data_IF_315654024484
#
_entry.id   IF_315654024484
#
_cell.length_a   1.000
_cell.length_b   1.000
_cell.length_c   1.000
_cell.angle_alpha   90.00
_cell.angle_beta   90.00
_cell.angle_gamma   90.00
#
_symmetry.space_group_name_H-M   'P 1'
#
loop_
_entity.id
_entity.type
_entity.pdbx_description
1 polymer ?
#
# COMPACT_ATOMS: atom_id res chain seq x y z
N UNK A 1 1.41 -46.77 51.16
CA UNK A 1 2.29 -46.47 50.90
C UNK A 1 2.14 -45.70 49.24
N UNK A 2 2.04 -44.65 49.27
CA UNK A 2 2.32 -43.15 48.98
C UNK A 2 2.80 -43.05 47.56
N UNK A 3 2.10 -42.42 46.48
CA UNK A 3 2.58 -41.57 45.38
C UNK A 3 3.66 -41.33 45.07
N UNK A 4 4.56 -41.61 43.75
CA UNK A 4 5.49 -40.72 43.31
C UNK A 4 5.17 -40.09 42.51
N UNK A 5 4.25 -38.48 42.36
CA UNK A 5 3.76 -38.07 41.72
C UNK A 5 5.00 -37.29 40.98
N UNK A 6 5.20 -37.51 39.55
CA UNK A 6 5.72 -36.77 38.27
C UNK A 6 5.30 -35.50 38.27
N UNK A 7 6.22 -34.52 39.03
CA UNK A 7 6.05 -33.27 38.76
C UNK A 7 6.00 -32.60 37.44
N UNK A 8 5.30 -32.29 36.83
CA UNK A 8 4.75 -31.23 35.69
C UNK A 8 5.71 -30.36 36.53
N UNK A 9 7.15 -30.00 35.87
CA UNK A 9 7.33 -28.65 35.41
C UNK A 9 6.87 -27.78 34.21
N UNK A 10 5.98 -26.78 34.25
CA UNK A 10 5.52 -25.64 33.16
C UNK A 10 6.45 -25.83 31.99
N UNK A 11 6.69 -26.08 30.90
CA UNK A 11 7.34 -25.37 29.85
C UNK A 11 7.01 -24.25 29.26
N UNK A 12 6.10 -23.13 30.00
CA UNK A 12 5.78 -22.13 29.22
C UNK A 12 6.29 -21.38 29.26
N UNK A 13 7.57 -20.97 30.06
CA UNK A 13 8.56 -19.75 30.35
C UNK A 13 9.45 -19.85 29.41
N UNK A 14 10.32 -20.42 28.56
CA UNK A 14 11.66 -20.72 27.85
C UNK A 14 10.84 -19.95 26.28
N UNK A 15 9.86 -20.70 25.99
CA UNK A 15 9.06 -20.18 24.26
C UNK A 15 8.72 -18.78 24.71
N UNK A 16 7.94 -18.47 25.19
CA UNK A 16 7.51 -16.73 25.42
C UNK A 16 8.72 -15.79 25.59
N UNK A 17 9.77 -15.58 26.18
CA UNK A 17 10.48 -15.04 26.10
C UNK A 17 11.46 -15.23 24.94
N UNK A 18 12.07 -16.14 24.37
CA UNK A 18 12.28 -16.48 23.07
C UNK A 18 11.32 -15.89 22.07
N UNK A 19 10.21 -15.76 21.77
CA UNK A 19 9.15 -15.45 20.87
C UNK A 19 9.26 -13.92 21.19
N UNK A 20 9.43 -13.67 22.11
CA UNK A 20 9.43 -11.78 22.59
C UNK A 20 10.71 -11.50 22.05
N UNK A 21 11.90 -12.38 22.17
CA UNK A 21 13.08 -11.82 21.46
C UNK A 21 13.39 -11.66 20.46
N UNK A 22 12.59 -12.77 19.19
CA UNK A 22 13.12 -13.05 18.05
C UNK A 22 11.82 -11.63 17.47
N UNK A 23 10.58 -11.51 18.46
CA UNK A 23 10.30 -9.95 17.75
C UNK A 23 10.88 -8.40 17.79
N UNK A 24 11.49 -8.96 18.82
CA UNK A 24 12.27 -8.25 19.55
C UNK A 24 13.90 -7.62 18.00
N UNK A 25 14.28 -8.90 17.20
CA UNK A 25 15.46 -8.61 16.36
C UNK A 25 14.09 -8.19 15.20
N UNK A 26 13.21 -8.55 14.34
CA UNK A 26 12.08 -8.63 13.51
C UNK A 26 12.17 -7.19 13.62
N UNK A 27 11.45 -6.09 14.73
CA UNK A 27 11.68 -5.01 14.69
C UNK A 27 12.50 -4.22 14.43
N UNK A 28 13.27 -4.54 15.17
CA UNK A 28 15.03 -3.67 14.74
C UNK A 28 15.19 -4.02 13.37
N UNK A 29 15.26 -5.32 12.41
CA UNK A 29 15.52 -5.50 11.16
C UNK A 29 14.62 -4.79 10.55
N UNK A 30 13.36 -4.52 10.77
CA UNK A 30 12.03 -3.49 10.13
C UNK A 30 12.53 -1.92 10.24
N UNK A 31 12.69 -1.32 11.63
CA UNK A 31 13.59 -0.22 11.64
C UNK A 31 14.32 0.13 10.49
N UNK A 32 15.34 -0.58 10.50
CA UNK A 32 16.35 -0.91 9.66
C UNK A 32 16.10 -0.58 7.89
N UNK A 33 15.19 -1.28 7.64
CA UNK A 33 14.72 -1.55 6.54
C UNK A 33 13.50 -0.29 5.88
N UNK A 34 13.46 0.53 6.82
CA UNK A 34 12.60 1.41 6.42
C UNK A 34 12.68 2.16 5.40
N UNK A 35 13.41 2.38 4.77
CA UNK A 35 13.98 3.13 3.21
C UNK A 35 13.77 2.05 1.76
N UNK A 36 13.59 1.02 2.57
CA UNK A 36 13.75 -0.22 1.37
C UNK A 36 14.20 -0.25 0.38
N UNK A 37 15.64 -0.61 0.57
CA UNK A 37 17.02 -0.46 0.18
C UNK A 37 16.73 -2.35 0.02
N UNK A 38 17.52 -2.73 -0.92
CA UNK A 38 17.42 -4.24 -1.46
C UNK A 38 18.28 -5.04 -0.29
N UNK A 39 19.25 -4.61 -0.22
CA UNK A 39 20.16 -5.16 1.12
C UNK A 39 19.17 -5.40 2.24
N UNK A 40 18.82 -4.83 2.86
CA UNK A 40 17.86 -4.71 3.96
C UNK A 40 17.03 -5.02 4.29
N UNK A 41 15.88 -4.88 3.04
CA UNK A 41 15.01 -6.17 2.38
C UNK A 41 15.48 -7.65 2.47
N UNK A 42 16.62 -8.00 2.39
CA UNK A 42 16.97 -9.17 1.72
C UNK A 42 17.21 -9.95 3.30
N UNK A 43 17.77 -9.10 4.17
CA UNK A 43 17.88 -9.32 5.55
C UNK A 43 16.63 -9.53 5.93
N UNK A 44 16.15 -8.89 6.02
CA UNK A 44 14.30 -9.07 6.26
C UNK A 44 13.77 -10.70 5.93
N UNK A 45 13.82 -10.60 4.67
CA UNK A 45 13.29 -11.74 3.73
C UNK A 45 13.91 -12.81 4.54
N UNK A 46 15.39 -13.20 4.65
CA UNK A 46 16.34 -14.48 5.33
C UNK A 46 15.95 -14.73 6.95
N UNK A 47 15.54 -13.49 7.59
CA UNK A 47 15.01 -13.98 8.69
C UNK A 47 13.39 -14.28 8.70
N UNK A 48 12.49 -13.96 7.82
CA UNK A 48 11.04 -14.77 7.49
C UNK A 48 11.31 -16.12 7.12
N UNK A 49 12.44 -16.20 6.97
CA UNK A 49 12.57 -17.70 6.17
C UNK A 49 12.65 -18.66 7.61
N UNK A 50 13.76 -18.00 8.22
CA UNK A 50 14.30 -18.38 9.23
C UNK A 50 13.05 -18.88 10.93
N UNK A 51 12.12 -17.93 10.41
CA UNK A 51 11.13 -17.48 11.67
C UNK A 51 9.81 -16.93 11.13
N UNK A 52 9.09 -18.12 10.49
CA UNK A 52 7.56 -17.77 9.42
C UNK A 52 6.57 -17.71 10.65
N UNK A 53 6.52 -18.02 11.94
CA UNK A 53 5.99 -18.30 13.39
C UNK A 53 6.13 -16.64 13.87
N UNK A 54 7.43 -16.18 13.70
CA UNK A 54 7.02 -15.04 14.18
C UNK A 54 6.93 -13.79 12.97
N UNK A 55 6.98 -14.33 12.22
CA UNK A 55 6.44 -13.44 10.64
C UNK A 55 4.91 -13.53 10.85
N UNK A 56 4.65 -14.39 10.63
CA UNK A 56 3.17 -14.45 10.65
C UNK A 56 2.44 -13.77 11.65
N UNK A 57 2.76 -14.06 13.04
CA UNK A 57 2.24 -13.33 14.24
C UNK A 57 2.70 -11.97 14.45
N UNK A 58 3.53 -11.23 14.14
CA UNK A 58 4.01 -9.76 13.92
C UNK A 58 2.85 -9.26 13.04
N UNK A 59 2.37 -9.76 11.35
CA UNK A 59 1.56 -9.32 10.61
C UNK A 59 0.61 -9.17 11.23
N UNK A 60 -0.10 -11.01 11.98
CA UNK A 60 -1.22 -10.43 12.58
C UNK A 60 -1.47 -9.53 13.84
N UNK A 61 -0.62 -9.19 14.22
CA UNK A 61 -1.09 -8.69 15.58
C UNK A 61 -0.67 -7.21 15.18
N UNK A 62 0.11 -6.48 14.61
CA UNK A 62 -0.24 -5.32 13.58
C UNK A 62 -1.64 -5.02 13.21
N UNK A 63 -2.32 -6.20 12.10
CA UNK A 63 -3.47 -5.92 11.71
C UNK A 63 -4.71 -5.54 12.04
N UNK A 64 -4.56 -6.90 13.14
CA UNK A 64 -5.37 -6.62 14.92
C UNK A 64 -5.67 -5.45 15.42
N UNK A 65 -4.35 -5.04 15.01
CA UNK A 65 -4.11 -3.44 16.10
C UNK A 65 -4.39 -2.20 15.47
N UNK A 66 -4.76 -2.43 14.37
CA UNK A 66 -5.78 -1.52 13.23
C UNK A 66 -7.56 -1.52 13.31
N UNK A 67 -7.65 -2.86 13.82
CA UNK A 67 -9.14 -3.44 13.67
C UNK A 67 -9.54 -2.67 15.15
N UNK A 68 -9.05 -3.35 16.08
CA UNK A 68 -9.19 -2.91 17.75
C UNK A 68 -9.08 -1.34 17.85
N UNK A 69 -8.26 -0.62 17.22
CA UNK A 69 -8.54 1.05 17.26
C UNK A 69 -9.34 1.88 16.40
N UNK A 70 -9.83 1.18 15.85
CA UNK A 70 -11.25 1.47 14.64
C UNK A 70 -12.08 2.78 15.48
N UNK A 71 -12.50 2.20 16.95
CA UNK A 71 -13.41 3.48 17.57
C UNK A 71 -12.19 4.31 18.31
N UNK A 72 -11.07 4.26 17.87
CA UNK A 72 -10.40 5.50 18.52
C UNK A 72 -10.08 6.31 17.33
N UNK A 73 -10.00 5.89 15.86
CA UNK A 73 -9.94 6.68 15.01
C UNK A 73 -10.53 8.07 14.87
N UNK A 74 -9.32 8.98 15.21
CA UNK A 74 -10.12 10.42 15.34
C UNK A 74 -10.97 10.46 14.62
N UNK A 75 -11.81 11.49 15.20
CA UNK A 75 -12.98 12.21 14.46
C UNK A 75 -12.14 13.59 14.19
N UNK A 76 -12.24 14.25 13.17
CA UNK A 76 -11.59 15.45 13.02
C UNK A 76 -11.58 16.53 14.10
N UNK A 77 -12.43 16.46 14.96
CA UNK A 77 -12.65 16.96 16.29
C UNK A 77 -11.25 17.47 17.09
N UNK A 78 -10.91 18.94 17.42
CA UNK A 78 -9.88 19.31 17.53
C UNK A 78 -10.06 19.30 19.28
N UNK A 79 -10.51 18.55 20.34
CA UNK A 79 -10.11 18.23 21.34
C UNK A 79 -9.16 17.61 22.29
N UNK A 80 -8.99 16.09 21.09
CA UNK A 80 -8.15 15.40 21.41
C UNK A 80 -6.77 15.38 21.04
N UNK A 81 -6.44 16.50 20.67
CA UNK A 81 -5.03 16.51 19.41
C UNK A 81 -4.01 15.44 19.78
N UNK A 82 -3.79 15.67 20.82
CA UNK A 82 -2.42 14.70 20.98
C UNK A 82 -2.33 13.31 21.27
N UNK A 83 -3.20 12.62 21.39
CA UNK A 83 -3.60 11.29 21.59
C UNK A 83 -4.10 10.72 20.29
N UNK A 84 -5.02 11.89 19.52
CA UNK A 84 -5.08 11.43 18.49
C UNK A 84 -3.75 11.32 17.28
N UNK A 85 -2.72 12.53 17.64
CA UNK A 85 -1.58 12.61 16.64
C UNK A 85 -0.68 10.84 17.37
N UNK A 86 -0.18 10.86 18.74
CA UNK A 86 -0.03 9.08 19.60
C UNK A 86 -0.61 8.44 18.01
N UNK A 87 -2.00 8.09 17.90
CA UNK A 87 -2.39 6.91 17.67
C UNK A 87 -2.10 6.56 16.40
N UNK A 88 -2.09 8.20 15.08
CA UNK A 88 -1.74 8.27 14.39
C UNK A 88 -0.35 8.09 13.73
N UNK A 89 0.88 8.10 14.39
CA UNK A 89 2.03 8.26 14.48
C UNK A 89 2.38 6.49 15.13
N UNK A 90 1.62 5.99 15.73
CA UNK A 90 1.37 4.70 15.61
C UNK A 90 1.15 3.18 14.81
N UNK A 91 0.08 3.85 14.20
CA UNK A 91 -0.32 3.57 12.83
C UNK A 91 -0.10 3.98 11.87
N UNK A 92 0.71 4.83 11.39
CA UNK A 92 2.15 5.15 10.45
C UNK A 92 3.11 3.94 10.57
N UNK A 93 3.77 4.19 11.49
CA UNK A 93 4.93 2.81 11.73
C UNK A 93 4.65 1.62 12.15
N UNK A 94 3.09 1.09 11.80
CA UNK A 94 2.80 -0.01 11.55
C UNK A 94 2.62 -0.84 10.42
N UNK A 95 2.25 0.61 9.45
CA UNK A 95 2.26 0.61 8.30
C UNK A 95 2.82 0.22 7.66
N UNK A 96 4.66 1.13 7.92
CA UNK A 96 6.09 1.47 7.13
C UNK A 96 6.07 -0.05 7.65
N UNK A 97 6.45 -0.68 8.80
CA UNK A 97 6.49 -1.83 8.87
C UNK A 97 5.89 -3.01 8.06
N UNK A 98 4.50 -2.88 8.25
CA UNK A 98 3.60 -3.88 6.91
C UNK A 98 4.28 -3.95 5.29
N UNK A 99 4.53 -2.79 5.30
CA UNK A 99 5.01 -2.82 3.80
C UNK A 99 6.54 -2.58 3.56
N UNK A 100 7.19 -2.62 4.63
CA UNK A 100 8.68 -3.33 4.45
C UNK A 100 8.36 -5.24 4.52
N UNK A 101 7.71 -5.63 5.38
CA UNK A 101 7.51 -6.99 5.42
C UNK A 101 6.88 -7.26 3.82
N UNK A 102 5.88 -6.91 3.57
CA UNK A 102 5.78 -7.17 1.84
C UNK A 102 6.49 -7.24 1.02
N UNK A 103 7.07 -5.88 0.92
CA UNK A 103 8.24 -5.91 0.04
C UNK A 103 9.30 -7.31 0.04
N UNK A 104 9.57 -7.78 1.33
CA UNK A 104 10.70 -8.32 1.59
C UNK A 104 9.97 -10.21 1.15
N UNK A 105 8.89 -10.13 1.56
CA UNK A 105 7.85 -10.99 1.38
C UNK A 105 7.98 -11.56 -0.73
N UNK A 106 7.61 -10.41 -0.92
CA UNK A 106 7.38 -9.90 -3.03
C UNK A 106 8.58 -9.75 -3.18
N UNK A 107 10.22 -9.94 -2.73
CA UNK A 107 11.57 -10.05 -3.82
C UNK A 107 12.05 -11.14 -4.13
N UNK A 108 12.07 -10.43 -5.32
CA UNK A 108 12.99 -11.69 -6.43
C UNK A 108 13.94 -12.51 -6.23
N UNK A 109 14.33 -13.06 -5.06
CA UNK A 109 15.39 -13.63 -4.97
C UNK A 109 15.73 -15.30 -4.56
N UNK A 110 16.81 -15.91 -4.29
CA UNK A 110 16.86 -17.00 -4.17
C UNK A 110 15.93 -17.98 -2.74
N UNK A 111 15.67 -16.75 -1.93
CA UNK A 111 13.96 -17.41 -0.92
C UNK A 111 12.75 -17.16 -1.39
N UNK A 112 12.43 -16.67 -2.86
CA UNK A 112 11.04 -16.31 -3.29
C UNK A 112 10.23 -17.90 -2.85
N UNK A 113 10.76 -18.97 -2.84
CA UNK A 113 9.50 -20.55 -3.20
C UNK A 113 9.36 -20.48 -1.50
N UNK A 114 10.55 -20.36 -0.70
CA UNK A 114 10.21 -20.66 0.81
C UNK A 114 9.55 -19.46 1.31
N UNK A 115 9.29 -18.11 0.96
CA UNK A 115 8.22 -17.82 1.75
C UNK A 115 6.81 -17.55 1.31
N UNK A 116 7.28 -18.31 0.22
CA UNK A 116 5.59 -18.56 -0.55
C UNK A 116 3.96 -19.23 0.70
N UNK A 117 4.74 -19.98 1.58
CA UNK A 117 3.97 -20.55 2.12
C UNK A 117 3.15 -19.20 3.56
N UNK A 118 4.28 -18.55 3.62
CA UNK A 118 4.32 -17.28 5.03
C UNK A 118 2.94 -16.31 4.19
N UNK A 119 3.75 -16.01 3.13
CA UNK A 119 3.32 -14.76 2.05
C UNK A 119 1.42 -15.28 1.63
N UNK A 120 0.74 -16.98 1.41
CA UNK A 120 -0.15 -17.16 1.41
C UNK A 120 -1.08 -16.65 2.70
N UNK A 121 -0.53 -17.03 3.85
CA UNK A 121 -1.07 -16.74 5.40
C UNK A 121 -1.28 -15.42 5.98
N UNK A 122 0.32 -14.46 5.15
CA UNK A 122 -0.31 -13.26 5.91
C UNK A 122 -1.55 -12.36 4.47
N UNK A 123 -1.62 -12.91 3.56
CA UNK A 123 -2.41 -12.27 2.43
C UNK A 123 -3.91 -13.02 3.11
N UNK A 124 -4.12 -13.92 3.72
CA UNK A 124 -5.55 -14.67 4.76
C UNK A 124 -5.67 -13.29 5.30
N UNK A 125 -4.77 -13.16 6.44
CA UNK A 125 -4.89 -12.42 7.27
C UNK A 125 -4.99 -10.93 6.57
N UNK A 126 -4.46 -10.43 5.49
CA UNK A 126 -4.74 -9.30 5.00
C UNK A 126 -6.07 -8.90 4.73
N UNK A 127 -6.80 -10.37 3.86
CA UNK A 127 -8.18 -10.39 3.30
C UNK A 127 -9.12 -9.69 4.46
N UNK A 128 -9.12 -10.48 5.52
CA UNK A 128 -9.64 -10.16 7.09
C UNK A 128 -9.64 -9.46 7.32
N UNK A 129 -9.00 -8.48 7.47
CA UNK A 129 -7.99 -7.09 7.90
C UNK A 129 -8.68 -6.24 7.16
N UNK A 130 -8.75 -6.21 5.96
CA UNK A 130 -8.72 -4.94 5.10
C UNK A 130 -9.71 -3.92 5.36
N UNK A 131 -10.88 -4.18 5.42
CA UNK A 131 -12.34 -2.98 5.75
C UNK A 131 -11.32 -2.10 7.06
N UNK A 132 -10.64 -2.86 7.90
CA UNK A 132 -10.24 -1.47 9.15
C UNK A 132 -9.03 -1.26 8.45
N UNK A 133 -7.82 -2.13 7.45
CA UNK A 133 -6.50 -1.31 7.38
C UNK A 133 -6.68 -0.48 6.19
N UNK A 134 -7.43 -0.68 5.51
CA UNK A 134 -8.08 0.73 4.46
C UNK A 134 -8.91 1.81 4.94
N UNK A 135 -9.39 1.52 6.12
CA UNK A 135 -9.93 2.64 6.71
C UNK A 135 -8.50 3.69 7.19
N UNK A 136 -7.91 3.55 8.24
CA UNK A 136 -7.15 4.00 8.54
C UNK A 136 -5.77 4.34 7.45
N UNK A 137 -5.50 3.49 6.62
CA UNK A 137 -4.57 4.30 5.23
C UNK A 137 -5.77 5.91 4.61
N UNK A 138 -6.45 5.20 4.20
CA UNK A 138 -7.53 6.77 4.51
C UNK A 138 -7.31 7.96 5.18
N UNK A 139 -7.71 7.55 6.31
CA UNK A 139 -7.32 8.90 7.24
C UNK A 139 -6.02 9.30 7.16
N UNK A 140 -4.74 8.49 7.28
CA UNK A 140 -3.46 8.99 7.67
C UNK A 140 -3.20 9.67 6.20
N UNK A 141 -3.37 9.05 5.27
CA UNK A 141 -3.52 10.05 3.95
C UNK A 141 -3.82 11.00 3.95
N UNK A 142 -5.04 11.18 4.38
CA UNK A 142 -6.21 12.81 4.66
C UNK A 142 -5.37 13.69 5.59
N UNK A 143 -4.90 13.01 6.89
CA UNK A 143 -4.48 14.01 7.88
C UNK A 143 -3.64 14.99 7.48
N UNK A 144 -2.47 15.25 6.61
CA UNK A 144 -1.40 16.04 5.88
C UNK A 144 -0.17 16.19 7.01
N UNK A 145 0.53 16.71 6.53
CA UNK A 145 1.51 16.95 7.01
C UNK A 145 1.72 17.59 8.50
N UNK A 146 1.06 17.74 9.12
CA UNK A 146 0.93 18.62 10.67
C UNK A 146 1.31 17.75 11.52
N UNK A 147 1.08 16.53 11.53
CA UNK A 147 1.58 15.68 13.01
C UNK A 147 2.68 14.41 12.27
N UNK A 148 2.43 13.90 11.11
CA UNK A 148 2.75 12.60 10.38
C UNK A 148 3.57 13.06 9.69
N UNK A 149 4.63 12.52 8.86
CA UNK A 149 5.70 12.23 7.71
C UNK A 149 4.56 11.91 6.77
N UNK A 150 4.42 12.71 5.93
CA UNK A 150 3.60 13.00 4.59
C UNK A 150 3.61 11.38 3.84
N UNK A 151 4.72 12.04 3.58
CA UNK A 151 5.64 11.30 2.31
C UNK A 151 6.28 9.55 3.05
N UNK A 152 6.49 9.49 3.92
CA UNK A 152 6.11 8.06 4.51
C UNK A 152 5.30 7.64 4.48
N UNK A 153 3.65 7.97 4.73
CA UNK A 153 2.65 7.35 4.95
C UNK A 153 2.16 7.53 3.22
N UNK A 154 2.42 7.89 2.37
CA UNK A 154 1.72 7.85 1.25
C UNK A 154 2.44 6.48 0.66
N UNK A 155 4.29 6.96 0.54
CA UNK A 155 5.39 6.03 0.30
C UNK A 155 4.45 4.16 0.99
N UNK A 156 4.48 4.35 2.34
CA UNK A 156 4.02 3.06 2.51
C UNK A 156 2.69 2.52 2.33
N UNK A 157 1.67 3.81 2.25
CA UNK A 157 0.31 3.52 1.45
C UNK A 157 0.11 2.81 -0.09
N UNK A 158 0.98 3.51 -0.67
CA UNK A 158 1.16 2.88 -2.11
C UNK A 158 2.17 1.25 -2.05
N UNK A 159 3.13 1.38 -1.58
CA UNK A 159 3.79 0.08 -1.25
C UNK A 159 2.93 -1.20 -1.17
N UNK A 160 2.08 -0.55 0.20
CA UNK A 160 0.80 -1.96 0.78
C UNK A 160 0.14 -2.45 -0.78
N UNK A 161 -0.22 -1.17 -0.92
CA UNK A 161 -1.64 -1.37 -2.09
C UNK A 161 -0.66 -1.97 -3.80
N UNK A 162 0.73 -1.88 -3.75
CA UNK A 162 0.90 -2.53 -5.08
C UNK A 162 1.67 -3.68 -4.77
N UNK A 163 1.73 -3.97 -3.44
CA UNK A 163 2.03 -5.85 -2.93
C UNK A 163 0.79 -6.63 -2.91
N UNK A 164 -0.14 -5.98 -2.16
CA UNK A 164 -1.26 -6.53 -1.96
C UNK A 164 -2.04 -6.87 -3.50
N UNK A 165 -2.18 -6.13 -4.20
CA UNK A 165 -3.15 -6.04 -5.78
C UNK A 165 -2.47 -5.87 -7.24
N UNK A 166 -0.97 -6.06 -7.04
CA UNK A 166 -0.52 -6.65 -8.21
C UNK A 166 0.04 -8.16 -8.46
N UNK A 167 -0.89 -8.64 -9.52
CA UNK A 167 -0.35 -9.95 -9.86
C UNK A 167 -2.00 -10.48 -8.71
N UNK A 168 -2.98 -9.55 -8.72
CA UNK A 168 -4.61 -9.67 -8.83
C UNK A 168 -5.27 -11.27 -9.51
N UNK A 169 -4.63 -10.80 -10.88
CA UNK A 169 -5.52 -12.13 -11.64
C UNK A 169 -4.73 -14.06 -11.41
N UNK A 170 -3.18 -13.79 -10.95
CA UNK A 170 -2.51 -14.83 -10.11
C UNK A 170 -3.65 -15.67 -8.98
N UNK A 171 -3.36 -14.37 -8.36
CA UNK A 171 -4.16 -15.26 -6.37
C UNK A 171 -5.38 -14.54 -5.94
N UNK A 172 -6.00 -15.07 -5.56
CA UNK A 172 -7.95 -14.95 -5.31
C UNK A 172 -7.56 -14.16 -3.99
N UNK A 173 -6.75 -14.10 -3.18
CA UNK A 173 -6.62 -13.41 -2.02
C UNK A 173 -6.38 -11.95 -2.47
N UNK A 174 -5.08 -11.43 -3.59
CA UNK A 174 -5.33 -10.11 -4.22
C UNK A 174 -6.59 -9.80 -4.81
N UNK A 175 -6.90 -10.71 -5.67
CA UNK A 175 -7.90 -10.35 -6.40
C UNK A 175 -9.26 -9.67 -5.06
N UNK A 176 -9.76 -10.41 -4.22
CA UNK A 176 -10.52 -10.10 -3.10
C UNK A 176 -10.42 -8.55 -2.52
N UNK A 177 -8.62 -8.23 -2.26
CA UNK A 177 -8.41 -7.32 -1.59
C UNK A 177 -8.82 -6.09 -2.95
N UNK A 178 -8.21 -6.47 -4.15
CA UNK A 178 -8.10 -5.56 -5.19
C UNK A 178 -9.74 -4.86 -5.58
N UNK A 179 -10.32 -6.20 -5.45
CA UNK A 179 -11.73 -5.82 -5.78
C UNK A 179 -12.57 -5.04 -4.60
N UNK A 180 -12.82 -5.29 -3.87
CA UNK A 180 -12.96 -4.75 -2.79
C UNK A 180 -13.31 -3.26 -2.88
N UNK A 181 -14.65 -2.33 -2.33
CA UNK A 181 -14.69 -1.31 -2.83
C UNK A 181 -13.87 0.05 -2.68
N UNK A 182 -12.93 -0.26 -1.34
CA UNK A 182 -12.32 0.31 -0.39
C UNK A 182 -10.75 0.80 -1.57
N UNK A 183 -10.36 0.20 -2.45
CA UNK A 183 -9.39 -0.25 -3.07
C UNK A 183 -9.69 0.78 -3.93
N UNK A 184 -10.39 0.71 -5.07
CA UNK A 184 -10.52 1.92 -5.84
C UNK A 184 -10.80 3.16 -5.33
N UNK A 185 -11.54 3.55 -3.95
CA UNK A 185 -11.34 4.67 -3.44
C UNK A 185 -9.86 4.94 -3.04
N UNK A 186 -9.16 3.67 -2.55
CA UNK A 186 -7.56 4.19 -1.89
C UNK A 186 -6.95 4.69 -2.97
N UNK A 187 -6.83 4.20 -4.27
CA UNK A 187 -5.72 4.21 -5.11
C UNK A 187 -6.38 5.52 -5.54
N UNK A 188 -7.50 6.04 -6.47
CA UNK A 188 -8.13 7.26 -6.44
C UNK A 188 -7.39 8.41 -5.61
N UNK A 189 -7.75 8.30 -4.09
CA UNK A 189 -6.89 9.44 -2.96
C UNK A 189 -5.31 9.37 -3.34
N UNK A 190 -4.32 8.72 -3.80
CA UNK A 190 -2.92 8.80 -3.74
C UNK A 190 -2.80 9.03 -5.29
N UNK A 191 -4.19 8.31 -6.16
CA UNK A 191 -3.58 9.42 -7.39
C UNK A 191 -3.86 10.66 -7.29
N UNK A 192 -5.06 11.58 -6.23
CA UNK A 192 -4.98 12.77 -6.26
C UNK A 192 -4.14 13.25 -5.32
N UNK A 193 -3.12 12.76 -4.64
CA UNK A 193 -2.52 13.34 -3.55
C UNK A 193 -1.18 14.13 -4.05
N UNK A 194 -0.92 15.24 -3.69
CA UNK A 194 -0.34 16.12 -4.23
C UNK A 194 0.76 16.29 -2.91
N UNK A 195 2.32 17.00 -3.22
CA UNK A 195 3.11 17.17 -2.54
C UNK A 195 3.09 19.02 -1.80
N UNK A 196 2.60 18.96 -0.24
CA UNK A 196 1.92 20.04 0.35
C UNK A 196 3.01 21.54 0.04
N UNK A 197 4.25 21.26 -0.16
CA UNK A 197 5.28 21.78 -0.59
C UNK A 197 5.55 22.56 -1.64
N UNK A 198 5.32 21.89 -2.99
CA UNK A 198 5.26 21.94 -4.57
C UNK A 198 4.58 22.11 -5.26
N UNK A 199 2.97 21.49 -4.57
CA UNK A 199 1.88 21.61 -5.42
C UNK A 199 1.67 20.51 -6.45
N UNK A 200 2.81 19.62 -6.77
CA UNK A 200 3.09 18.86 -7.90
C UNK A 200 2.46 17.03 -7.21
N UNK A 201 2.21 16.22 -7.65
CA UNK A 201 1.80 15.05 -7.13
C UNK A 201 3.38 14.15 -6.43
N UNK A 202 2.73 13.26 -5.95
CA UNK A 202 3.41 12.44 -5.20
C UNK A 202 4.02 11.41 -6.70
N UNK A 203 5.01 11.36 -7.07
CA UNK A 203 5.82 10.29 -8.24
C UNK A 203 6.61 9.51 -7.61
N UNK A 204 6.10 8.35 -7.64
CA UNK A 204 7.07 7.12 -6.37
C UNK A 204 7.53 6.15 -7.33
N UNK A 205 8.91 6.64 -7.86
CA UNK A 205 9.57 5.86 -8.93
C UNK A 205 10.58 4.87 -8.52
N UNK A 206 10.18 3.81 -8.83
CA UNK A 206 11.23 2.42 -8.92
C UNK A 206 11.91 2.37 -9.83
N UNK A 207 13.53 2.24 -9.79
CA UNK A 207 14.47 1.78 -10.70
C UNK A 207 13.85 0.81 -11.49
N UNK A 208 13.02 -0.15 -11.56
CA UNK A 208 12.72 -1.24 -12.37
C UNK A 208 11.40 -1.02 -13.05
N UNK A 209 10.27 -0.17 -12.07
CA UNK A 209 9.15 -0.13 -13.12
C UNK A 209 8.55 1.33 -12.81
N UNK A 210 9.45 2.36 -12.44
CA UNK A 210 8.92 3.62 -12.73
C UNK A 210 8.18 3.94 -11.91
N UNK A 211 7.09 4.84 -11.76
CA UNK A 211 5.94 5.15 -10.89
C UNK A 211 5.04 4.23 -10.57
N UNK A 212 5.59 3.52 -9.30
CA UNK A 212 4.07 2.82 -8.94
C UNK A 212 2.79 2.82 -8.42
N UNK A 213 2.43 4.02 -8.44
CA UNK A 213 0.72 4.61 -8.43
C UNK A 213 0.40 4.47 -9.59
N UNK A 214 1.35 4.68 -10.76
CA UNK A 214 0.88 4.94 -12.27
C UNK A 214 0.64 3.13 -12.66
N UNK A 215 1.67 2.50 -12.08
CA UNK A 215 1.58 1.02 -12.59
C UNK A 215 0.32 0.18 -11.89
N UNK A 216 0.59 0.58 -10.89
CA UNK A 216 -0.70 -0.29 -9.82
C UNK A 216 -1.95 0.40 -10.24
N UNK A 217 -2.38 1.64 -11.23
CA UNK A 217 -3.68 2.30 -11.78
C UNK A 217 -3.65 1.20 -13.30
N UNK A 218 -2.42 1.00 -13.75
CA UNK A 218 -2.96 0.16 -15.11
C UNK A 218 -3.15 -1.32 -14.61
N UNK A 219 -2.76 -2.13 -13.74
CA UNK A 219 -2.48 -3.04 -13.67
C UNK A 219 -4.05 -3.67 -13.01
N UNK A 220 -4.28 -2.47 -11.93
CA UNK A 220 -6.03 -3.04 -11.65
C UNK A 220 -6.85 -2.92 -12.61
N UNK A 221 -6.48 -2.01 -14.08
CA UNK A 221 -7.72 -1.76 -14.87
C UNK A 221 -7.53 -3.19 -15.96
N UNK A 222 -6.16 -3.46 -16.23
CA UNK A 222 -5.75 -4.28 -17.24
C UNK A 222 -6.91 -6.08 -17.04
N UNK A 223 -6.83 -6.55 -15.49
CA UNK A 223 -8.04 -7.37 -14.83
C UNK A 223 -9.08 -7.01 -14.77
N UNK A 224 -10.48 -7.72 -15.46
CA UNK A 224 -11.96 -7.55 -15.92
C UNK A 224 -12.41 -7.35 -14.63
N UNK A 225 -12.15 -8.53 -13.55
CA UNK A 225 -12.90 -7.97 -12.29
C UNK A 225 -12.51 -7.06 -11.07
N UNK A 226 -11.09 -6.76 -11.72
CA UNK A 226 -10.87 -4.88 -10.83
C UNK A 226 -11.04 -4.13 -11.86
N UNK A 227 -10.93 -4.10 -12.61
CA UNK A 227 -11.46 -3.07 -13.83
C UNK A 227 -13.22 -2.91 -13.60
N UNK A 228 -13.95 -3.83 -13.39
CA UNK A 228 -15.02 -3.50 -12.96
C UNK A 228 -15.52 -2.79 -11.36
N UNK A 229 -14.51 -3.33 -10.59
CA UNK A 229 -14.32 -2.52 -9.40
C UNK A 229 -13.98 -0.78 -9.72
N UNK A 230 -13.30 -0.93 -10.26
CA UNK A 230 -12.56 0.37 -10.46
C UNK A 230 -13.13 1.39 -10.59
N UNK A 231 -14.37 1.15 -12.22
CA UNK A 231 -15.06 1.68 -13.10
C UNK A 231 -16.42 1.74 -12.24
N UNK A 232 -16.79 0.67 -11.47
CA UNK A 232 -17.96 1.69 -10.42
C UNK A 232 -16.98 2.22 -9.21
N UNK A 233 -16.30 2.44 -8.63
CA UNK A 233 -16.05 2.51 -7.72
C UNK A 233 -15.88 4.56 -7.92
N UNK A 234 -15.15 4.51 -9.36
CA UNK A 234 -14.80 6.30 -9.85
C UNK A 234 -16.61 6.73 -9.82
N UNK A 235 -17.60 5.69 -10.66
CA UNK A 235 -19.07 6.42 -11.08
C UNK A 235 -19.95 6.76 -9.74
N UNK A 236 -19.44 6.05 -8.52
CA UNK A 236 -20.20 6.03 -7.59
C UNK A 236 -19.40 7.52 -6.69
N UNK A 237 -18.24 7.57 -6.77
CA UNK A 237 -18.14 8.50 -6.12
C UNK A 237 -18.63 10.29 -6.58
N UNK A 238 -18.63 11.21 -5.70
CA UNK A 238 -19.09 12.54 -5.60
C UNK A 238 -18.60 13.09 -7.00
N UNK A 239 -19.66 13.53 -7.76
CA UNK A 239 -18.88 14.32 -9.29
C UNK A 239 -17.96 15.00 -8.87
N UNK A 240 -17.61 15.98 -7.56
CA UNK A 240 -16.86 16.86 -7.82
C UNK A 240 -15.31 16.27 -8.12
N UNK A 241 -15.63 15.01 -6.52
CA UNK A 241 -14.16 14.39 -6.15
C UNK A 241 -13.87 13.14 -7.38
N UNK A 242 -14.78 12.92 -8.11
CA UNK A 242 -14.32 12.28 -9.23
C UNK A 242 -13.79 13.07 -10.44
N UNK A 243 -14.45 14.18 -10.81
CA UNK A 243 -13.92 15.43 -11.44
C UNK A 243 -12.29 15.85 -11.16
N UNK A 244 -12.12 15.74 -10.07
CA UNK A 244 -10.81 16.40 -8.94
C UNK A 244 -9.91 14.97 -9.37
N UNK A 245 -10.72 13.88 -9.77
CA UNK A 245 -9.72 12.93 -10.08
C UNK A 245 -9.10 12.27 -11.18
N UNK A 246 -10.11 12.66 -12.18
CA UNK A 246 -10.20 12.63 -13.39
C UNK A 246 -8.80 13.43 -14.20
N UNK A 247 -8.90 15.04 -13.54
CA UNK A 247 -7.86 16.11 -13.72
C UNK A 247 -6.55 15.67 -12.78
N UNK A 248 -6.94 15.31 -12.15
CA UNK A 248 -5.04 14.77 -11.50
C UNK A 248 -4.81 13.52 -12.09
N UNK A 249 -5.37 12.43 -12.80
CA UNK A 249 -4.28 11.53 -13.73
C UNK A 249 -3.86 12.66 -14.86
N UNK A 250 -4.42 13.20 -15.43
CA UNK A 250 -4.11 13.90 -16.41
C UNK A 250 -2.66 14.58 -16.00
N UNK A 251 -3.34 15.45 -15.32
CA UNK A 251 -1.95 16.24 -14.56
C UNK A 251 -1.35 15.86 -14.29
N UNK A 252 -1.01 14.43 -13.44
CA UNK A 252 0.18 13.59 -13.53
C UNK A 252 1.12 13.46 -14.67
N UNK A 253 0.69 13.07 -15.40
CA UNK A 253 1.68 13.05 -16.47
C UNK A 253 2.21 14.31 -17.19
N UNK A 254 1.70 15.35 -17.00
CA UNK A 254 2.64 16.46 -17.05
C UNK A 254 3.51 16.83 -15.89
N UNK A 255 3.35 16.27 -14.79
CA UNK A 255 4.35 16.23 -13.59
C UNK A 255 5.32 15.18 -13.93
N UNK A 256 5.40 14.00 -14.51
CA UNK A 256 6.23 13.30 -14.52
C UNK A 256 7.18 13.73 -15.52
N UNK A 257 6.71 14.01 -17.22
CA UNK A 257 7.70 14.61 -17.74
C UNK A 257 8.19 16.23 -17.14
N UNK A 258 7.89 16.66 -16.29
CA UNK A 258 8.43 17.80 -15.83
C UNK A 258 9.61 17.62 -14.89
N UNK A 259 10.00 16.40 -13.59
CA UNK A 259 10.61 16.10 -12.85
C UNK A 259 11.65 15.28 -13.80
N UNK A 260 12.48 15.06 -15.02
CA UNK A 260 13.32 14.51 -15.49
C UNK A 260 14.85 15.24 -15.93
N UNK A 261 15.83 14.25 -15.29
CA UNK A 261 17.06 14.57 -15.73
C UNK A 261 16.79 13.31 -16.83
N UNK A 262 18.02 13.87 -18.10
CA UNK A 262 18.29 12.81 -19.42
C UNK A 262 18.06 11.18 -19.22
N UNK A 263 18.60 11.30 -18.07
CA UNK A 263 19.41 9.98 -17.49
C UNK A 263 17.78 8.51 -17.27
N UNK A 264 16.74 9.58 -17.18
CA UNK A 264 15.36 8.43 -16.94
C UNK A 264 14.74 8.86 -17.64
N UNK A 265 14.29 9.07 -18.85
CA UNK A 265 13.31 9.20 -19.82
C UNK A 265 12.37 7.86 -19.79
N UNK A 266 13.53 7.10 -20.14
CA UNK A 266 12.59 5.34 -20.60
C UNK A 266 11.65 4.94 -19.66
N UNK A 267 12.19 5.16 -17.70
CA UNK A 267 11.00 4.81 -16.92
C UNK A 267 10.20 6.10 -16.36
N UNK A 268 10.43 6.96 -17.18
CA UNK A 268 9.36 7.91 -17.09
C UNK A 268 8.24 7.72 -18.20
N UNK A 269 8.85 7.49 -19.35
CA UNK A 269 7.59 7.14 -20.46
C UNK A 269 6.84 5.94 -20.19
N UNK A 270 7.42 4.94 -19.33
CA UNK A 270 6.48 4.08 -19.41
C UNK A 270 5.82 4.16 -18.21
N UNK A 271 6.42 5.15 -17.16
CA UNK A 271 5.09 5.58 -16.21
C UNK A 271 3.64 6.31 -16.57
N UNK A 272 4.16 7.40 -17.88
CA UNK A 272 3.34 8.07 -18.62
C UNK A 272 2.26 6.59 -19.77
N UNK A 273 2.94 6.16 -20.45
CA UNK A 273 2.25 4.93 -20.69
C UNK A 273 1.33 3.92 -19.90
N UNK A 274 1.76 3.56 -18.86
CA UNK A 274 0.82 2.87 -17.88
C UNK A 274 -0.47 3.98 -17.47
N UNK A 275 -0.37 5.38 -17.49
CA UNK A 275 -1.48 6.02 -16.97
C UNK A 275 -1.93 6.29 -18.35
N UNK A 276 -1.64 6.48 -19.28
CA UNK A 276 -2.26 6.27 -20.93
C UNK A 276 -3.50 5.07 -21.04
N UNK A 277 -2.76 3.74 -20.92
CA UNK A 277 -3.26 3.00 -20.48
C UNK A 277 -4.40 2.44 -20.21
N UNK A 278 -4.53 2.75 -18.72
CA UNK A 278 -5.19 2.95 -17.85
C UNK A 278 -6.49 4.00 -17.90
N UNK A 279 -6.22 4.97 -18.39
CA UNK A 279 -7.37 6.06 -18.45
C UNK A 279 -8.02 5.43 -20.16
N UNK A 280 -7.49 4.87 -20.81
CA UNK A 280 -7.77 4.03 -22.27
C UNK A 280 -9.25 2.92 -21.60
N UNK A 281 -8.49 1.84 -20.36
CA UNK A 281 -9.89 0.98 -20.40
C UNK A 281 -10.72 2.40 -19.49
N UNK A 282 -11.07 3.09 -18.63
CA UNK A 282 -11.89 3.80 -17.88
C UNK A 282 -12.80 4.63 -19.28
N UNK A 283 -12.15 4.70 -20.76
CA UNK A 283 -12.85 5.61 -21.74
C UNK A 283 -14.12 4.39 -21.93
N UNK A 284 -14.27 3.09 -21.58
CA UNK A 284 -15.12 1.84 -22.22
C UNK A 284 -16.23 2.33 -21.56
N UNK A 285 -16.22 3.16 -19.99
CA UNK A 285 -17.70 3.23 -19.95
C UNK A 285 -17.34 4.76 -20.50
N UNK A 286 -19.23 5.22 -21.15
CA UNK A 286 -19.77 6.29 -21.55
C UNK A 286 -19.51 7.40 -21.28
N UNK A 287 -19.69 7.20 -19.44
CA UNK A 287 -20.06 8.38 -19.16
C UNK A 287 -18.36 9.07 -17.96
N UNK A 288 -17.73 7.97 -18.01
CA UNK A 288 -16.68 8.53 -17.53
C UNK A 288 -15.40 9.34 -18.93
N UNK A 289 -15.97 8.33 -20.07
CA UNK A 289 -15.26 8.79 -21.09
C UNK A 289 -15.83 10.48 -21.21
N UNK A 290 -16.91 10.77 -21.46
CA UNK A 290 -17.18 11.79 -21.26
C UNK A 290 -16.90 12.53 -20.38
N UNK A 291 -16.49 12.12 -19.48
CA UNK A 291 -15.95 13.69 -18.29
C UNK A 291 -14.69 13.78 -18.86
N UNK A 292 -13.80 12.19 -18.88
CA UNK A 292 -11.92 12.24 -19.19
C UNK A 292 -12.05 13.47 -20.26
N UNK A 293 -13.05 13.28 -21.64
CA UNK A 293 -13.07 14.37 -22.68
C UNK A 293 -13.37 15.76 -22.27
N UNK A 294 -14.65 16.05 -21.55
CA UNK A 294 -14.79 17.12 -21.05
C UNK A 294 -13.52 18.18 -20.35
N UNK A 295 -12.44 17.22 -19.34
CA UNK A 295 -11.35 17.59 -18.98
C UNK A 295 -10.16 17.78 -19.77
N UNK A 296 -10.68 17.68 -20.89
CA UNK A 296 -9.00 17.73 -22.41
C UNK A 296 -8.11 16.84 -22.64
N UNK A 297 -8.55 15.96 -21.83
CA UNK A 297 -7.33 14.81 -21.79
C UNK A 297 -7.07 14.35 -23.17
N UNK A 298 -7.96 14.30 -24.09
CA UNK A 298 -6.63 14.01 -25.46
C UNK A 298 -5.99 15.43 -26.08
N UNK A 299 -6.49 16.43 -25.72
CA UNK A 299 -5.64 18.03 -26.18
C UNK A 299 -4.23 17.93 -25.39
N UNK A 300 -4.18 17.90 -24.22
CA UNK A 300 -3.57 17.71 -23.20
C UNK A 300 -2.24 16.93 -23.76
N UNK A 301 -2.35 16.07 -24.07
CA UNK A 301 -1.71 15.07 -24.54
C UNK A 301 -0.99 14.86 -25.74
N UNK A 302 -1.69 15.21 -26.53
CA UNK A 302 -1.27 15.59 -28.07
C UNK A 302 -0.43 16.55 -28.05
N UNK A 303 -0.21 17.34 -27.38
CA UNK A 303 0.36 18.68 -26.98
C UNK A 303 2.06 18.36 -25.95
N UNK A 304 2.00 17.27 -25.41
CA UNK A 304 3.20 16.56 -24.88
C UNK A 304 4.26 17.07 -26.58
N UNK A 305 5.68 17.54 -26.20
CA UNK A 305 6.57 17.45 -27.24
C UNK A 305 7.33 16.01 -27.58
N UNK A 306 7.12 15.07 -28.56
CA UNK A 306 7.75 13.50 -28.67
C UNK A 306 9.07 14.74 -28.88
#
# INVERSE_FOLDING_TARGET
MASNSRSRRPANGNDAQTLRYRKDILKKLLDGARDLASHDLRIVAEFLVDDQVVGIHTVTQMLRGFSSSLTSIPSFDISHLPAAIHLSKCASASLERLACILAALNMRSEYHEDLDPLRAQCLDVFVEEWPSLARWMSHLIRLGSKAIDEFRVVVSCTMMLYYLCLGADDDPRKEEIAVHPSTPDLVCLLLSKKKIKTGRYYSLHAHDVGCRIAHLFFALLSCDATRGAMIIGLRDMRVSKRRATIAALISRAGDLVSEVDASDLETVAESVDFLLKGVTYLTEDPKLRREIEEENFVVVYASIPC
#
